data_IF_022534125178
#
_entry.id   IF_022534125178
#
_cell.length_a   1.000
_cell.length_b   1.000
_cell.length_c   1.000
_cell.angle_alpha   90.00
_cell.angle_beta   90.00
_cell.angle_gamma   90.00
#
_symmetry.space_group_name_H-M   'P 1'
#
loop_
_entity.id
_entity.type
_entity.pdbx_description
1 polymer ?
#
# COMPACT_ATOMS: atom_id res chain seq x y z
N UNK A 1 -2.89 53.05 -30.66
CA UNK A 1 -1.72 52.10 -30.78
C UNK A 1 -1.30 51.48 -29.56
N UNK A 2 -1.13 52.80 -28.28
CA UNK A 2 -0.38 52.29 -26.65
C UNK A 2 -1.76 51.61 -26.35
N UNK A 3 -3.22 51.81 -26.68
CA UNK A 3 -4.31 50.89 -25.68
C UNK A 3 -4.53 49.56 -26.42
N UNK A 4 -4.32 48.84 -27.61
CA UNK A 4 -4.05 47.95 -27.88
C UNK A 4 -2.57 46.65 -27.55
N UNK A 5 -1.65 47.50 -27.36
CA UNK A 5 -0.65 46.86 -26.90
C UNK A 5 -0.72 46.70 -25.47
N UNK A 6 -1.39 47.36 -24.41
CA UNK A 6 -1.85 47.12 -23.03
C UNK A 6 -3.03 46.08 -22.62
N UNK A 7 -3.57 46.05 -23.62
CA UNK A 7 -4.70 44.78 -23.67
C UNK A 7 -4.25 43.48 -24.55
N UNK A 8 -3.30 43.78 -25.15
CA UNK A 8 -2.47 42.38 -25.54
C UNK A 8 -1.75 41.72 -24.48
N UNK A 9 -1.09 42.59 -23.96
CA UNK A 9 -0.33 42.42 -22.59
C UNK A 9 -1.16 41.52 -21.32
N UNK A 10 -1.89 42.10 -21.21
CA UNK A 10 -3.16 41.80 -20.43
C UNK A 10 -3.80 40.13 -20.45
N UNK A 11 -4.36 40.14 -22.05
CA UNK A 11 -4.63 38.87 -22.75
C UNK A 11 -3.59 37.56 -22.47
N UNK A 12 -2.06 37.93 -22.83
CA UNK A 12 -1.27 37.00 -22.77
C UNK A 12 -0.82 37.04 -20.88
N UNK A 13 -1.35 37.85 -20.15
CA UNK A 13 -0.66 37.47 -18.72
C UNK A 13 -1.77 36.33 -18.06
N UNK A 14 -2.84 36.56 -18.52
CA UNK A 14 -4.10 36.27 -18.07
C UNK A 14 -4.02 34.68 -18.48
N UNK A 15 -3.52 34.27 -19.62
CA UNK A 15 -3.40 33.16 -20.16
C UNK A 15 -2.43 32.13 -19.60
N UNK A 16 -1.27 33.32 -19.43
CA UNK A 16 -0.22 32.23 -18.95
C UNK A 16 -0.67 32.45 -17.23
N UNK A 17 -1.45 32.57 -16.54
CA UNK A 17 -1.79 32.43 -15.30
C UNK A 17 -3.13 31.39 -15.00
N UNK A 18 -3.86 31.17 -16.56
CA UNK A 18 -4.61 29.83 -16.06
C UNK A 18 -3.41 28.95 -16.38
N UNK A 19 -2.66 29.28 -17.58
CA UNK A 19 -1.96 28.01 -17.65
C UNK A 19 -1.23 27.24 -16.49
N UNK A 20 -0.07 28.11 -15.56
CA UNK A 20 0.06 27.99 -14.57
C UNK A 20 -0.28 27.18 -13.61
N UNK A 21 -1.67 27.82 -13.46
CA UNK A 21 -2.92 27.29 -12.43
C UNK A 21 -3.40 25.68 -12.70
N UNK A 22 -3.74 25.71 -14.58
CA UNK A 22 -4.08 24.55 -14.42
C UNK A 22 -2.38 23.12 -14.80
N UNK A 23 -1.77 23.48 -14.70
CA UNK A 23 -0.46 22.69 -14.50
C UNK A 23 -0.12 22.41 -13.52
N UNK A 24 -0.32 23.41 -12.30
CA UNK A 24 -0.77 23.52 -10.97
C UNK A 24 -1.41 22.18 -10.15
N UNK A 25 -2.52 22.44 -10.57
CA UNK A 25 -3.66 21.45 -10.63
C UNK A 25 -3.37 20.21 -10.94
N UNK A 26 -3.24 19.49 -12.16
CA UNK A 26 -2.31 18.50 -12.86
C UNK A 26 -1.39 17.89 -11.62
N UNK A 27 -0.25 18.63 -11.08
CA UNK A 27 0.73 18.21 -10.79
C UNK A 27 0.25 17.95 -9.56
N UNK A 28 -0.61 18.67 -8.55
CA UNK A 28 -1.02 18.07 -7.24
C UNK A 28 -2.06 17.19 -7.60
N UNK A 29 -2.75 16.81 -8.48
CA UNK A 29 -3.67 15.48 -8.69
C UNK A 29 -2.49 14.47 -9.03
N UNK A 30 -1.44 14.65 -9.72
CA UNK A 30 -0.42 13.12 -10.11
C UNK A 30 0.26 13.09 -8.89
N UNK A 31 0.30 14.33 -7.85
CA UNK A 31 1.04 13.91 -6.61
C UNK A 31 0.73 13.28 -5.18
N UNK A 32 -1.03 13.56 -5.49
CA UNK A 32 -2.02 12.61 -4.89
C UNK A 32 -1.88 11.47 -4.08
N UNK A 33 -1.05 11.13 -3.31
CA UNK A 33 -1.12 9.64 -2.51
C UNK A 33 -2.54 9.24 -2.44
N UNK A 34 -2.63 7.99 -3.51
CA UNK A 34 -3.53 7.11 -3.55
C UNK A 34 -3.55 6.11 -2.41
N UNK A 35 -4.14 6.61 -1.55
CA UNK A 35 -4.62 5.32 -0.20
C UNK A 35 -5.91 4.21 -0.32
N UNK A 36 -5.72 3.22 0.24
CA UNK A 36 -6.77 2.04 0.05
C UNK A 36 -6.64 1.47 1.27
N UNK A 37 -8.04 1.31 2.20
CA UNK A 37 -7.78 0.82 3.15
C UNK A 37 -8.89 -0.52 2.80
N UNK A 38 -8.09 -1.55 2.74
CA UNK A 38 -9.30 -2.85 2.50
C UNK A 38 -9.58 -3.45 3.96
N UNK A 39 -10.78 -3.75 4.62
CA UNK A 39 -10.67 -4.94 6.04
C UNK A 39 -11.00 -6.13 5.34
N UNK A 40 -9.51 -6.88 5.63
CA UNK A 40 -9.29 -8.38 5.58
C UNK A 40 -10.67 -8.86 6.72
N UNK A 41 -11.28 -8.64 7.51
CA UNK A 41 -12.28 -9.31 8.01
C UNK A 41 -13.59 -10.08 7.33
N UNK A 42 -13.86 -9.18 6.05
CA UNK A 42 -14.50 -9.21 4.90
C UNK A 42 -14.36 -10.67 3.67
N UNK A 43 -12.83 -11.09 4.04
CA UNK A 43 -12.47 -12.13 3.28
C UNK A 43 -13.09 -13.21 3.28
N UNK A 44 -13.06 -14.17 2.11
CA UNK A 44 -13.64 -15.29 2.34
C UNK A 44 -12.84 -16.21 3.15
N UNK A 45 -13.00 -17.86 3.22
CA UNK A 45 -11.96 -18.21 4.16
C UNK A 45 -10.61 -18.98 3.00
N UNK A 46 -11.55 -19.03 1.45
CA UNK A 46 -10.34 -19.45 -0.02
C UNK A 46 -9.42 -18.51 -0.06
N UNK A 47 -9.84 -17.19 0.20
CA UNK A 47 -8.81 -15.95 0.08
C UNK A 47 -8.15 -15.74 1.36
N UNK A 48 -8.12 -16.32 2.14
CA UNK A 48 -7.12 -16.22 3.59
C UNK A 48 -5.93 -17.18 3.32
N UNK A 49 -6.88 -18.60 2.90
CA UNK A 49 -6.16 -19.57 2.88
C UNK A 49 -5.03 -19.58 1.59
N UNK A 50 -5.41 -18.35 0.55
CA UNK A 50 -4.72 -17.83 -0.46
C UNK A 50 -3.54 -17.08 0.29
N UNK A 51 -4.14 -16.35 0.98
CA UNK A 51 -2.71 -15.35 1.90
C UNK A 51 -1.44 -16.15 2.55
N UNK A 52 -2.38 -16.92 3.29
CA UNK A 52 -1.49 -17.70 3.92
C UNK A 52 -0.25 -19.12 3.33
N UNK A 53 -1.14 -19.14 2.12
CA UNK A 53 -0.50 -20.24 0.60
C UNK A 53 0.61 -19.65 0.35
N UNK A 54 0.40 -18.34 -0.14
CA UNK A 54 1.76 -17.33 -0.64
C UNK A 54 2.52 -16.50 0.42
N UNK A 55 2.53 -16.92 1.37
CA UNK A 55 3.42 -16.72 2.47
C UNK A 55 4.15 -15.21 2.15
N UNK A 56 2.71 -14.18 1.92
CA UNK A 56 2.86 -12.65 2.35
C UNK A 56 3.82 -12.62 3.47
N UNK A 57 3.56 -12.68 4.65
CA UNK A 57 4.26 -12.17 5.75
C UNK A 57 6.11 -12.89 5.77
N UNK A 58 6.03 -13.92 5.05
CA UNK A 58 7.42 -14.38 5.09
C UNK A 58 7.80 -15.54 6.18
N UNK A 59 7.07 -15.98 6.74
CA UNK A 59 6.97 -17.33 7.94
C UNK A 59 7.79 -18.49 7.68
N UNK A 60 7.89 -18.47 8.74
CA UNK A 60 8.55 -20.28 8.86
C UNK A 60 7.86 -20.79 8.80
N UNK A 61 6.51 -20.30 9.78
CA UNK A 61 5.31 -21.49 10.16
C UNK A 61 4.05 -19.97 10.25
N UNK A 62 3.03 -20.60 9.81
CA UNK A 62 2.24 -19.89 10.07
C UNK A 62 1.27 -20.03 11.56
N UNK A 63 1.01 -19.28 12.65
CA UNK A 63 -0.07 -19.78 13.77
C UNK A 63 -1.31 -20.02 13.63
N UNK A 64 -1.68 -21.00 14.01
CA UNK A 64 -3.22 -21.10 14.10
C UNK A 64 -3.90 -20.23 14.33
N UNK A 65 -3.43 -19.02 15.26
CA UNK A 65 -4.28 -18.30 15.46
C UNK A 65 -4.26 -16.48 14.95
N UNK A 66 -3.71 -16.74 13.67
CA UNK A 66 -3.30 -16.08 12.80
C UNK A 66 -4.70 -15.16 12.32
N UNK A 67 -5.08 -14.00 11.75
CA UNK A 67 -6.37 -13.16 11.76
C UNK A 67 -5.61 -12.04 11.03
N UNK A 68 -5.71 -12.02 9.71
CA UNK A 68 -5.36 -10.59 9.26
C UNK A 68 -6.70 -9.95 9.19
N UNK A 69 -6.44 -8.85 9.62
CA UNK A 69 -7.38 -7.19 10.00
C UNK A 69 -7.52 -6.37 8.34
N UNK A 70 -6.17 -6.39 7.98
CA UNK A 70 -6.29 -5.18 7.35
C UNK A 70 -5.25 -4.98 6.15
N UNK A 71 -5.79 -5.08 5.08
CA UNK A 71 -4.87 -4.36 3.67
C UNK A 71 -4.40 -3.17 3.91
N UNK A 72 -3.67 -1.86 3.81
CA UNK A 72 -3.54 -1.05 2.92
C UNK A 72 -2.34 -0.55 2.00
N UNK A 73 -2.89 -0.03 1.16
CA UNK A 73 -2.06 0.49 -0.10
C UNK A 73 -1.77 2.25 0.06
N UNK A 74 -0.24 2.64 -0.38
CA UNK A 74 0.06 3.88 -0.61
C UNK A 74 0.81 3.75 -1.39
N UNK A 75 -0.01 4.48 -2.53
CA UNK A 75 0.86 4.84 -3.78
C UNK A 75 1.24 5.93 -4.00
N UNK A 76 2.70 6.29 -4.36
CA UNK A 76 3.47 7.70 -4.13
C UNK A 76 3.79 7.01 -5.84
N UNK A 77 4.17 8.84 -7.02
CA UNK A 77 4.84 8.43 -8.33
C UNK A 77 5.71 7.36 -8.41
N UNK A 78 6.40 7.09 -7.65
CA UNK A 78 7.65 6.09 -7.80
C UNK A 78 7.67 4.80 -7.02
N UNK A 79 6.81 4.57 -6.00
CA UNK A 79 6.41 3.63 -5.33
C UNK A 79 5.70 3.11 -4.52
N UNK A 80 4.92 1.73 -4.37
CA UNK A 80 3.83 1.86 -4.03
C UNK A 80 3.77 0.66 -2.36
N UNK A 81 3.57 0.79 -1.57
CA UNK A 81 4.15 0.37 -0.42
C UNK A 81 2.39 -0.56 -0.02
N UNK A 82 2.65 -1.51 0.51
CA UNK A 82 1.52 -2.63 1.30
C UNK A 82 1.78 -3.01 2.68
N UNK A 83 1.14 -2.70 3.09
CA UNK A 83 0.69 -2.64 4.64
C UNK A 83 -0.05 -3.90 4.87
N UNK A 84 0.30 -4.83 5.84
CA UNK A 84 -0.34 -6.11 5.92
C UNK A 84 -0.82 -6.03 7.64
N UNK A 85 -1.71 -5.79 8.33
CA UNK A 85 -1.86 -5.76 9.95
C UNK A 85 -3.07 -7.00 9.99
N UNK A 86 -2.00 -8.06 11.09
CA UNK A 86 -2.80 -9.49 11.74
C UNK A 86 -2.41 -9.59 12.99
N UNK A 87 -3.37 -10.27 13.47
CA UNK A 87 -2.93 -10.53 14.76
C UNK A 87 -2.92 -12.18 15.56
N UNK A 88 -1.93 -12.50 16.36
CA UNK A 88 -1.77 -13.78 17.03
C UNK A 88 -2.40 -13.33 18.56
N UNK A 89 -2.41 -14.89 18.77
CA UNK A 89 -2.36 -15.00 20.31
C UNK A 89 -0.97 -15.00 20.88
N UNK A 90 -1.06 -14.06 22.10
CA UNK A 90 0.48 -14.07 22.98
C UNK A 90 0.89 -16.18 22.82
N UNK A 91 0.13 -16.66 23.07
CA UNK A 91 0.83 -18.00 23.24
C UNK A 91 1.81 -18.69 21.89
N UNK A 92 1.12 -18.17 21.27
CA UNK A 92 1.92 -18.60 19.70
C UNK A 92 2.59 -17.55 19.25
N UNK A 93 3.03 -16.59 19.70
CA UNK A 93 4.17 -15.80 19.91
C UNK A 93 5.98 -16.42 19.74
N UNK A 94 5.71 -17.09 20.42
CA UNK A 94 7.14 -18.29 20.58
C UNK A 94 7.03 -19.05 18.99
N UNK A 95 6.22 -18.98 18.35
CA UNK A 95 6.23 -20.17 16.79
C UNK A 95 6.16 -19.13 15.96
N UNK A 96 5.67 -17.92 16.14
CA UNK A 96 6.48 -16.87 15.34
C UNK A 96 7.83 -16.22 14.94
N UNK A 97 8.42 -17.15 13.74
CA UNK A 97 9.82 -16.77 13.80
C UNK A 97 9.54 -16.23 12.33
N UNK A 98 10.13 -14.71 12.07
CA UNK A 98 10.37 -14.19 11.01
C UNK A 98 11.41 -15.43 10.16
N UNK A 99 10.90 -15.64 8.82
CA UNK A 99 12.24 -16.20 7.36
C UNK A 99 13.12 -14.78 8.00
N UNK A 100 14.26 -15.08 8.33
CA UNK A 100 15.72 -14.04 8.22
C UNK A 100 15.78 -14.99 6.73
N UNK A 101 15.20 -14.17 5.79
CA UNK A 101 16.34 -14.20 4.41
C UNK A 101 17.15 -12.91 4.50
N UNK A 102 18.87 -13.31 4.59
CA UNK A 102 19.66 -14.22 3.54
C UNK A 102 18.95 -13.35 2.18
N UNK A 103 19.45 -12.05 1.94
CA UNK A 103 20.32 -11.82 0.58
C UNK A 103 19.28 -12.13 -0.93
N UNK A 104 18.26 -11.72 -1.47
CA UNK A 104 18.12 -11.73 -2.43
C UNK A 104 16.63 -11.48 -3.36
N UNK A 105 15.70 -10.90 -1.85
CA UNK A 105 14.35 -9.84 -2.58
C UNK A 105 14.77 -8.32 -2.35
N UNK A 106 15.10 -7.76 -3.91
CA UNK A 106 15.06 -6.37 -3.78
C UNK A 106 13.63 -5.99 -2.78
N UNK A 107 12.94 -6.38 -2.24
CA UNK A 107 11.05 -6.06 -1.31
C UNK A 107 12.16 -6.04 -0.21
N UNK A 108 12.09 -4.93 0.85
CA UNK A 108 12.21 -5.21 2.21
C UNK A 108 11.22 -5.26 2.95
N UNK A 109 11.09 -6.63 3.69
CA UNK A 109 9.96 -7.01 4.59
C UNK A 109 10.22 -6.27 5.89
N UNK A 110 9.45 -5.38 6.50
CA UNK A 110 9.73 -4.89 7.56
C UNK A 110 8.20 -5.03 8.31
N UNK A 111 8.77 -6.17 9.76
CA UNK A 111 7.09 -6.54 10.87
C UNK A 111 7.43 -5.94 12.48
N UNK A 112 6.86 -5.52 12.91
CA UNK A 112 6.60 -4.42 13.76
C UNK A 112 5.35 -4.84 14.76
N UNK A 113 5.87 -5.02 15.52
CA UNK A 113 4.62 -5.11 16.60
C UNK A 113 3.76 -3.40 16.80
N UNK A 114 2.92 -3.47 16.65
CA UNK A 114 2.16 -2.30 16.82
C UNK A 114 1.48 -1.99 18.52
N UNK A 115 0.46 -3.29 19.00
CA UNK A 115 -0.18 -3.12 20.57
C UNK A 115 -0.31 -4.92 20.83
N UNK A 116 -0.37 -4.86 21.76
CA UNK A 116 -0.31 -6.24 23.12
C UNK A 116 -2.14 -5.61 23.48
N UNK A 117 -3.09 -6.50 23.52
CA UNK A 117 -4.21 -5.94 24.51
C UNK A 117 -5.12 -7.74 24.47
N UNK A 118 -5.61 -8.07 25.21
CA UNK A 118 -6.64 -9.22 25.74
C UNK A 118 -6.18 -10.49 25.13
N UNK A 119 -4.96 -10.83 25.61
CA UNK A 119 -4.13 -11.97 24.88
C UNK A 119 -3.89 -12.08 23.51
N UNK A 120 -4.42 -10.92 23.14
CA UNK A 120 -3.60 -11.14 21.26
C UNK A 120 -2.80 -9.99 21.10
N UNK A 121 -1.89 -10.60 20.05
CA UNK A 121 -0.49 -9.13 19.88
C UNK A 121 -1.10 -8.97 18.57
N UNK A 122 -0.98 -7.64 18.15
CA UNK A 122 -1.04 -7.41 16.60
C UNK A 122 0.13 -6.79 16.34
N UNK A 123 0.45 -6.95 14.79
CA UNK A 123 1.64 -6.59 14.13
C UNK A 123 0.96 -6.26 12.85
N UNK A 124 2.41 -4.99 12.57
CA UNK A 124 2.32 -4.75 10.92
C UNK A 124 3.32 -5.23 10.01
N UNK A 125 2.68 -5.99 8.69
CA UNK A 125 3.94 -6.12 7.97
C UNK A 125 4.07 -4.43 6.77
N UNK A 126 4.93 -4.17 6.62
CA UNK A 126 5.59 -3.34 5.60
C UNK A 126 6.31 -4.00 4.48
N UNK A 127 5.85 -3.81 2.98
CA UNK A 127 6.41 -4.23 1.95
C UNK A 127 6.49 -3.18 0.82
N UNK A 128 7.12 -3.14 -0.09
CA UNK A 128 7.69 -1.89 -1.18
C UNK A 128 7.46 -3.36 -2.44
N UNK A 129 6.53 -2.23 -2.83
CA UNK A 129 5.84 -3.17 -4.64
C UNK A 129 7.48 -3.01 -5.78
N UNK A 130 8.07 -3.96 -5.63
CA UNK A 130 8.65 -3.49 -7.13
C UNK A 130 7.84 -3.81 -8.64
N UNK A 131 7.29 -2.50 -9.20
CA UNK A 131 6.06 -3.05 -10.48
C UNK A 131 6.75 -4.22 -11.34
N UNK A 132 8.33 -4.62 -11.73
CA UNK A 132 8.50 -5.60 -11.97
C UNK A 132 8.65 -6.89 -11.41
N UNK A 133 7.78 -7.08 -10.13
CA UNK A 133 7.97 -8.51 -9.78
C UNK A 133 7.07 -9.54 -10.70
N UNK A 134 7.29 -10.43 -11.46
CA UNK A 134 6.44 -11.25 -11.37
C UNK A 134 5.83 -12.65 -10.92
N UNK A 135 6.24 -11.78 -9.12
CA UNK A 135 5.87 -13.16 -7.98
C UNK A 135 4.41 -13.11 -7.73
N UNK A 136 3.51 -14.45 -8.04
CA UNK A 136 1.84 -14.41 -8.02
C UNK A 136 1.52 -14.28 -7.27
N UNK A 137 2.25 -13.56 -5.99
CA UNK A 137 1.64 -13.03 -4.97
C UNK A 137 1.19 -11.40 -5.32
N UNK A 138 1.85 -11.38 -5.41
CA UNK A 138 1.60 -9.41 -5.86
C UNK A 138 0.07 -9.29 -7.21
N UNK A 139 0.17 -10.25 -7.61
CA UNK A 139 -1.20 -10.69 -8.79
C UNK A 139 -2.24 -10.50 -7.67
N UNK A 140 -2.43 -11.40 -6.88
CA UNK A 140 -3.59 -11.53 -5.66
C UNK A 140 -3.80 -10.42 -5.39
N UNK A 141 -2.90 -9.85 -4.09
CA UNK A 141 -3.00 -8.33 -3.80
C UNK A 141 -3.75 -7.50 -4.53
N UNK A 142 -3.15 -7.14 -5.84
CA UNK A 142 -3.55 -6.35 -6.54
C UNK A 142 -4.68 -6.65 -7.44
N UNK A 143 -4.83 -7.81 -7.81
CA UNK A 143 -6.81 -8.21 -7.61
C UNK A 143 -7.61 -8.13 -6.45
N UNK A 144 -7.07 -8.33 -4.94
CA UNK A 144 -8.03 -7.42 -3.78
C UNK A 144 -8.14 -6.38 -4.11
N UNK A 145 -7.07 -5.35 -4.34
CA UNK A 145 -7.29 -4.13 -4.04
C UNK A 145 -8.25 -3.70 -5.27
N UNK A 146 -8.27 -3.90 -6.54
CA UNK A 146 -8.68 -3.35 -7.83
C UNK A 146 -10.65 -4.13 -7.16
N UNK A 147 -10.73 -5.01 -6.35
CA UNK A 147 -12.33 -4.75 -6.53
C UNK A 147 -12.38 -4.36 -5.27
N UNK A 148 -12.30 -3.46 -4.49
CA UNK A 148 -12.46 -2.36 -3.71
C UNK A 148 -12.15 -1.09 -4.17
N UNK A 149 -11.46 -0.98 -5.41
CA UNK A 149 -11.03 0.64 -5.83
C UNK A 149 -12.67 0.65 -6.54
N UNK A 150 -13.73 0.23 -6.37
CA UNK A 150 -15.22 0.16 -7.49
C UNK A 150 -15.85 0.67 -6.21
#
# INVERSE_FOLDING_TARGET
>A
MKHSIKLLIIIILIIFTIGVLYLGWIFYDTVKMHKIEIPLSNLTSDEKEKLISLNFLELESYPSSIEFIELKEESEIRETQFYIKFSIDKEDEKLYKIKKNVNQSTNEITIKKISESNGKIIYEMKTNFAQNSKDKKWDFLLELINRYKT
#
